data_IF_526853598880
#
_entry.id   IF_526853598880
#
_cell.length_a   1.000
_cell.length_b   1.000
_cell.length_c   1.000
_cell.angle_alpha   90.00
_cell.angle_beta   90.00
_cell.angle_gamma   90.00
#
_symmetry.space_group_name_H-M   'P 1'
#
loop_
_entity.id
_entity.type
_entity.pdbx_description
1 polymer ?
#
# COMPACT_ATOMS: atom_id res chain seq x y z
N UNK A 1 2.47 -25.95 -14.25
CA UNK A 1 2.87 -25.17 -15.24
C UNK A 1 3.67 -23.66 -15.34
N UNK A 2 4.66 -23.21 -15.06
CA UNK A 2 4.94 -22.01 -15.50
C UNK A 2 4.07 -21.42 -16.69
N UNK A 3 3.23 -20.10 -16.00
CA UNK A 3 2.34 -19.39 -17.08
C UNK A 3 3.39 -17.87 -17.03
N UNK A 4 3.29 -17.17 -17.87
CA UNK A 4 3.72 -15.73 -18.01
C UNK A 4 5.17 -15.73 -17.88
N UNK A 5 6.32 -16.40 -18.50
CA UNK A 5 7.45 -16.38 -18.81
C UNK A 5 8.07 -16.10 -20.03
N UNK A 6 8.28 -14.75 -20.38
CA UNK A 6 8.81 -14.61 -21.64
C UNK A 6 10.48 -15.09 -22.00
N UNK A 7 10.74 -15.84 -22.27
CA UNK A 7 12.08 -16.15 -23.08
C UNK A 7 12.45 -14.71 -23.89
N UNK A 8 13.05 -13.55 -23.74
CA UNK A 8 14.06 -13.01 -24.55
C UNK A 8 15.64 -12.57 -24.60
N UNK A 9 15.61 -11.55 -25.16
CA UNK A 9 16.98 -11.61 -25.47
C UNK A 9 18.13 -12.94 -25.49
N UNK A 10 17.26 -14.24 -26.25
CA UNK A 10 18.29 -14.90 -27.09
C UNK A 10 19.15 -14.27 -27.95
N UNK A 11 20.35 -14.71 -27.67
CA UNK A 11 21.53 -14.75 -28.64
C UNK A 11 22.42 -15.35 -29.27
N UNK A 12 22.80 -15.69 -30.12
CA UNK A 12 23.62 -16.61 -31.31
C UNK A 12 24.96 -15.33 -31.89
N UNK A 13 26.05 -15.45 -32.00
CA UNK A 13 27.20 -15.50 -32.75
C UNK A 13 28.01 -16.22 -33.01
N UNK A 14 29.29 -16.35 -33.48
CA UNK A 14 30.35 -17.06 -34.18
C UNK A 14 30.49 -17.86 -33.44
N UNK A 15 30.70 -17.96 -32.27
CA UNK A 15 30.81 -18.82 -31.22
C UNK A 15 29.95 -19.31 -30.37
N UNK A 16 28.85 -18.86 -30.73
CA UNK A 16 27.62 -19.55 -30.62
C UNK A 16 26.87 -19.40 -29.64
N UNK A 17 25.23 -19.50 -28.77
CA UNK A 17 24.45 -19.36 -28.49
C UNK A 17 23.92 -19.70 -27.37
N UNK A 18 22.67 -19.73 -26.61
CA UNK A 18 21.89 -20.24 -25.68
C UNK A 18 20.83 -19.24 -25.41
N UNK A 19 19.91 -20.29 -24.64
CA UNK A 19 18.57 -19.93 -24.34
C UNK A 19 18.73 -19.67 -23.31
N UNK A 20 18.80 -18.50 -22.36
CA UNK A 20 18.95 -17.84 -21.13
C UNK A 20 17.57 -16.95 -20.44
N UNK A 21 17.47 -17.20 -19.62
CA UNK A 21 16.19 -16.72 -18.82
C UNK A 21 17.35 -15.25 -18.07
N UNK A 22 17.40 -14.14 -18.10
CA UNK A 22 17.79 -12.85 -17.45
C UNK A 22 16.43 -13.12 -16.42
N UNK A 23 16.16 -13.37 -15.40
CA UNK A 23 14.98 -12.93 -14.47
C UNK A 23 14.28 -11.51 -14.92
N UNK A 24 13.78 -11.84 -16.18
CA UNK A 24 12.41 -10.43 -16.27
C UNK A 24 11.73 -10.53 -15.17
N UNK A 25 12.30 -9.19 -14.31
CA UNK A 25 11.65 -8.62 -13.18
C UNK A 25 10.46 -7.55 -14.37
N UNK A 26 9.66 -8.20 -14.95
CA UNK A 26 8.41 -7.25 -15.24
C UNK A 26 7.76 -6.65 -14.18
N UNK A 27 8.07 -5.67 -13.59
CA UNK A 27 7.12 -5.01 -12.55
C UNK A 27 5.64 -4.95 -13.50
N UNK A 28 4.54 -5.58 -12.69
CA UNK A 28 3.53 -5.41 -13.34
C UNK A 28 2.49 -4.11 -12.93
N UNK A 29 3.03 -3.58 -11.48
CA UNK A 29 2.78 -2.37 -10.68
C UNK A 29 3.72 -1.99 -10.17
N UNK A 30 3.76 -0.54 -9.52
CA UNK A 30 4.78 0.45 -8.81
C UNK A 30 4.16 1.32 -7.84
N UNK A 31 3.64 1.14 -6.62
CA UNK A 31 2.59 1.92 -5.89
C UNK A 31 3.39 3.31 -6.13
N UNK A 32 4.89 3.46 -5.97
CA UNK A 32 5.36 5.19 -6.10
C UNK A 32 5.80 5.66 -7.26
N UNK A 33 5.65 5.20 -8.27
CA UNK A 33 5.71 5.80 -9.83
C UNK A 33 4.57 5.61 -10.24
N UNK A 34 3.52 5.07 -9.96
CA UNK A 34 2.17 4.93 -10.64
C UNK A 34 1.53 5.75 -9.55
N UNK A 35 1.45 6.65 -8.62
CA UNK A 35 0.71 7.80 -7.73
C UNK A 35 -0.03 8.47 -8.38
N UNK A 36 -0.91 8.79 -8.18
CA UNK A 36 -1.71 9.71 -9.16
C UNK A 36 -2.52 10.85 -8.34
N UNK A 37 -3.06 11.60 -8.87
CA UNK A 37 -4.65 12.33 -8.55
C UNK A 37 -5.48 11.90 -9.00
N UNK A 38 -5.80 10.04 -9.24
CA UNK A 38 -6.83 9.87 -10.53
C UNK A 38 -7.43 8.35 -9.98
N UNK A 39 -8.40 8.21 -9.28
CA UNK A 39 -8.96 7.02 -8.92
C UNK A 39 -9.31 5.92 -10.04
N UNK A 40 -8.32 4.67 -9.89
CA UNK A 40 -8.16 3.47 -10.69
C UNK A 40 -7.26 4.05 -11.31
N UNK A 41 -6.40 5.19 -11.53
CA UNK A 41 -5.08 4.74 -12.99
C UNK A 41 -4.54 3.56 -12.38
N UNK A 42 -3.41 3.24 -13.42
CA UNK A 42 -2.39 2.02 -13.44
C UNK A 42 -3.68 1.12 -12.36
N UNK A 43 -4.98 1.11 -12.59
CA UNK A 43 -6.00 -0.01 -11.05
C UNK A 43 -5.33 0.41 -9.40
N UNK A 44 -4.57 1.46 -9.59
CA UNK A 44 -4.74 1.64 -8.21
C UNK A 44 -5.89 2.65 -7.82
N UNK A 45 -6.29 2.53 -6.25
CA UNK A 45 -7.22 3.42 -5.53
C UNK A 45 -7.06 3.60 -4.54
N UNK A 46 -7.20 4.68 -3.44
CA UNK A 46 -6.52 5.16 -2.56
C UNK A 46 -7.81 5.52 -1.67
N UNK A 47 -7.28 5.19 -0.60
CA UNK A 47 -8.79 4.81 0.46
C UNK A 47 -8.50 4.61 1.65
N UNK A 48 -9.35 4.16 2.67
CA UNK A 48 -9.18 3.80 3.95
C UNK A 48 -10.28 2.92 4.15
N UNK A 49 -9.76 2.05 5.88
CA UNK A 49 -11.11 1.73 6.47
C UNK A 49 -11.35 2.27 7.57
N UNK A 50 -12.87 2.40 7.93
CA UNK A 50 -13.05 3.01 9.36
C UNK A 50 -13.48 1.72 10.04
N UNK A 51 -13.74 0.84 9.80
CA UNK A 51 -14.66 -0.21 10.83
C UNK A 51 -16.02 -0.36 10.86
N UNK A 52 -16.79 0.17 9.82
CA UNK A 52 -18.30 0.62 10.18
C UNK A 52 -18.58 -0.39 8.98
N UNK A 53 -18.39 -1.47 8.23
CA UNK A 53 -18.23 -2.56 7.80
C UNK A 53 -19.04 -3.86 8.29
N UNK A 54 -19.88 -5.00 8.11
CA UNK A 54 -20.01 -6.14 8.64
C UNK A 54 -18.81 -6.83 8.84
N UNK A 55 -18.04 -6.65 7.92
CA UNK A 55 -16.80 -7.27 7.77
C UNK A 55 -15.24 -5.91 7.85
N UNK A 56 -15.34 -5.58 9.27
CA UNK A 56 -14.21 -4.09 9.33
C UNK A 56 -12.63 -5.03 9.39
N UNK A 57 -12.21 -3.53 8.75
CA UNK A 57 -10.56 -3.43 8.77
C UNK A 57 -10.60 -4.94 7.26
N UNK A 58 -11.14 -4.80 6.23
CA UNK A 58 -11.33 -5.78 5.45
C UNK A 58 -11.30 -5.18 3.65
N UNK A 59 -11.19 -6.09 3.05
CA UNK A 59 -11.13 -5.70 1.31
C UNK A 59 -12.83 -4.97 1.35
N UNK A 60 -14.12 -5.45 2.20
CA UNK A 60 -15.38 -4.97 1.70
C UNK A 60 -15.68 -3.59 3.08
N UNK A 61 -14.43 -3.30 3.63
CA UNK A 61 -14.49 -1.74 4.54
C UNK A 61 -14.34 -0.66 3.65
N UNK A 62 -13.81 -1.03 2.41
CA UNK A 62 -12.98 0.20 1.54
C UNK A 62 -13.36 1.27 0.87
N UNK A 63 -13.25 2.96 1.65
CA UNK A 63 -14.20 3.57 0.80
C UNK A 63 -12.99 4.31 0.93
N UNK A 64 -12.92 4.95 -0.75
CA UNK A 64 -12.28 6.38 -1.46
C UNK A 64 -11.99 7.20 -0.73
N UNK A 65 -10.88 7.60 -1.08
CA UNK A 65 -10.56 8.93 -0.68
C UNK A 65 -11.26 9.74 -1.58
N UNK A 66 -12.18 11.24 -0.87
CA UNK A 66 -12.92 11.48 -1.79
C UNK A 66 -12.26 13.02 -2.14
N UNK A 67 -11.04 13.12 -1.95
CA UNK A 67 -10.17 14.57 -1.79
C UNK A 67 -8.67 14.21 -1.77
N UNK A 68 -8.12 15.09 -2.74
CA UNK A 68 -6.41 15.33 -3.55
C UNK A 68 -6.49 16.61 -3.05
N UNK A 69 -4.49 16.70 -3.16
CA UNK A 69 -4.31 18.14 -2.99
C UNK A 69 -3.30 18.38 -1.73
N UNK A 70 -3.14 19.44 -1.28
CA UNK A 70 -2.22 20.13 -0.67
C UNK A 70 -3.06 20.73 0.27
N UNK A 71 -2.65 20.51 1.50
CA UNK A 71 -3.74 21.41 2.80
C UNK A 71 -2.65 21.98 3.86
N UNK A 72 -2.96 22.60 4.69
CA UNK A 72 -2.08 23.42 5.37
C UNK A 72 -2.41 22.61 6.86
N UNK A 73 -2.79 21.27 6.99
CA UNK A 73 -3.16 20.55 8.03
C UNK A 73 -1.86 19.62 8.02
N UNK A 74 -1.19 19.69 9.22
CA UNK A 74 -0.20 18.40 9.21
C UNK A 74 0.81 18.17 8.86
N UNK A 75 0.84 19.34 7.59
CA UNK A 75 2.23 19.60 6.77
C UNK A 75 2.95 18.17 6.14
N UNK A 76 1.40 17.62 5.21
CA UNK A 76 2.12 16.57 4.83
C UNK A 76 2.38 17.11 3.20
N UNK A 77 3.06 16.26 2.53
CA UNK A 77 3.29 16.62 0.77
C UNK A 77 1.70 16.61 0.32
N UNK A 78 1.35 16.79 -1.10
CA UNK A 78 0.28 16.36 -2.06
C UNK A 78 -0.17 15.08 -1.59
N UNK A 79 -1.50 14.90 -0.95
CA UNK A 79 -1.67 13.60 -0.80
C UNK A 79 -3.63 13.34 -0.74
N UNK A 80 -3.70 12.50 -0.59
CA UNK A 80 -5.27 11.71 -0.69
C UNK A 80 -5.75 12.33 0.84
N UNK A 81 -6.69 12.37 0.98
CA UNK A 81 -7.69 12.32 2.61
C UNK A 81 -9.14 12.32 2.58
N UNK A 82 -9.52 12.22 3.81
CA UNK A 82 -11.11 12.44 3.84
C UNK A 82 -11.22 13.58 4.07
N UNK A 83 -10.99 14.24 5.32
CA UNK A 83 -10.97 15.97 5.43
C UNK A 83 -10.71 16.03 6.61
N UNK A 84 -9.43 16.64 6.23
CA UNK A 84 -7.94 16.82 7.04
C UNK A 84 -8.54 17.87 8.00
N UNK A 85 -9.50 18.69 7.72
CA UNK A 85 -10.26 19.25 9.10
C UNK A 85 -10.67 18.75 10.30
N UNK A 86 -11.30 17.04 9.98
CA UNK A 86 -11.67 16.07 11.24
C UNK A 86 -10.68 14.79 11.36
N UNK A 87 -9.83 14.55 10.27
CA UNK A 87 -9.24 13.49 10.53
C UNK A 87 -7.38 13.52 10.03
N UNK A 88 -6.30 12.92 10.65
CA UNK A 88 -5.88 12.70 9.95
C UNK A 88 -5.43 11.88 9.10
N UNK A 89 -6.16 10.46 8.28
CA UNK A 89 -5.87 9.61 7.42
C UNK A 89 -5.69 9.82 6.06
N UNK A 90 -4.41 9.90 5.91
CA UNK A 90 -3.82 10.53 4.62
C UNK A 90 -3.28 9.09 3.88
N UNK A 91 -2.80 9.48 2.53
CA UNK A 91 -2.26 8.95 1.68
C UNK A 91 -1.48 9.81 0.89
N UNK A 92 0.11 9.19 0.37
CA UNK A 92 0.79 9.78 -0.64
C UNK A 92 1.89 8.88 -1.24
N UNK A 93 2.27 9.46 -1.93
CA UNK A 93 3.39 8.50 -3.01
C UNK A 93 4.14 7.75 -1.80
N UNK A 94 4.99 7.74 -1.30
CA UNK A 94 6.13 7.32 -0.10
C UNK A 94 5.62 7.14 0.98
N UNK A 95 4.06 6.90 1.37
CA UNK A 95 3.34 6.14 2.36
C UNK A 95 2.14 7.32 3.08
N UNK A 96 1.90 7.46 4.08
CA UNK A 96 0.75 7.67 4.90
C UNK A 96 0.27 7.99 5.79
N UNK A 97 -0.71 8.47 6.66
CA UNK A 97 -0.68 8.77 8.21
C UNK A 97 -2.48 8.24 8.30
N UNK A 98 -2.79 7.40 9.64
CA UNK A 98 -3.67 6.85 10.04
C UNK A 98 -4.75 7.83 10.62
N UNK A 99 -5.56 7.26 11.44
CA UNK A 99 -6.65 8.05 12.48
C UNK A 99 -6.83 7.08 13.63
N UNK A 100 -6.17 7.52 14.96
CA UNK A 100 -6.61 6.42 16.03
C UNK A 100 -7.50 7.25 16.57
N UNK A 101 -8.75 6.27 17.24
CA UNK A 101 -9.78 6.48 18.25
C UNK A 101 -9.20 6.68 19.50
N UNK A 102 -8.00 7.56 19.91
CA UNK A 102 -7.53 7.51 21.27
C UNK A 102 -7.16 9.16 20.80
N UNK A 103 -6.84 9.96 19.92
CA UNK A 103 -6.42 11.02 19.62
C UNK A 103 -6.65 12.76 20.00
N UNK A 104 -7.07 12.93 20.94
CA UNK A 104 -7.30 14.54 20.92
C UNK A 104 -7.00 15.38 20.68
N UNK A 105 -5.68 15.03 20.36
CA UNK A 105 -4.32 16.06 20.15
C UNK A 105 -4.51 16.70 19.05
N UNK A 106 -5.36 17.89 18.82
CA UNK A 106 -5.47 18.54 17.59
C UNK A 106 -6.95 18.93 16.94
N UNK A 107 -7.80 19.01 17.65
CA UNK A 107 -9.24 18.80 17.61
C UNK A 107 -9.75 17.93 15.93
N UNK A 108 -9.00 17.19 15.97
CA UNK A 108 -9.35 15.62 15.39
C UNK A 108 -10.61 14.97 15.72
N UNK A 109 -11.37 14.27 15.01
CA UNK A 109 -12.77 13.41 15.99
C UNK A 109 -11.34 11.64 16.24
N UNK A 110 -12.07 11.60 17.09
CA UNK A 110 -11.95 10.12 17.78
C UNK A 110 -12.00 8.97 16.50
N UNK A 111 -12.28 8.38 15.75
CA UNK A 111 -12.52 7.41 14.78
C UNK A 111 -10.80 6.56 14.54
N UNK A 112 -11.37 4.86 14.50
CA UNK A 112 -10.20 4.62 13.97
C UNK A 112 -10.04 4.51 12.24
N UNK A 113 -9.15 5.01 11.35
CA UNK A 113 -9.27 4.76 10.11
C UNK A 113 -7.99 4.18 9.95
N UNK A 114 -7.80 3.36 9.20
CA UNK A 114 -6.64 2.29 8.01
C UNK A 114 -6.77 3.60 6.83
N UNK A 115 -5.07 4.00 6.52
CA UNK A 115 -4.77 4.23 5.17
C UNK A 115 -4.56 2.99 4.57
N UNK A 116 -5.03 2.83 3.04
CA UNK A 116 -5.05 1.55 2.01
C UNK A 116 -5.07 2.12 0.94
N UNK A 117 -4.12 1.45 0.33
CA UNK A 117 -3.77 1.51 -1.07
C UNK A 117 -4.20 0.20 -1.48
N UNK A 118 -4.85 0.07 -2.51
CA UNK A 118 -5.24 -0.85 -3.14
C UNK A 118 -4.81 -0.89 -4.50
N UNK A 119 -4.60 -2.23 -5.09
CA UNK A 119 -4.25 -2.36 -6.41
C UNK A 119 -5.26 -3.45 -6.91
N UNK A 120 -5.94 -3.42 -8.20
CA UNK A 120 -7.17 -4.19 -8.69
C UNK A 120 -6.40 -5.05 -9.67
N UNK A 121 -6.17 -6.54 -9.45
CA UNK A 121 -5.30 -6.76 -10.77
C UNK A 121 -5.84 -7.22 -12.18
N UNK A 122 -5.31 -6.97 -13.22
CA UNK A 122 -5.37 -7.26 -14.09
C UNK A 122 -4.64 -8.25 -15.10
N UNK A 123 -4.30 -8.98 -13.72
CA UNK A 123 -3.35 -10.46 -14.55
C UNK A 123 -4.26 -11.53 -13.59
N UNK A 124 -3.87 -12.94 -14.11
CA UNK A 124 -4.03 -14.20 -13.23
C UNK A 124 -2.48 -14.61 -13.18
N UNK A 125 -2.59 -15.69 -12.15
CA UNK A 125 -1.11 -16.10 -11.98
C UNK A 125 -0.46 -15.58 -10.42
N UNK A 126 0.55 -16.69 -10.29
CA UNK A 126 1.79 -16.07 -9.60
C UNK A 126 2.57 -14.99 -9.67
N UNK A 127 2.32 -14.01 -8.42
CA UNK A 127 2.67 -12.58 -8.57
C UNK A 127 3.39 -12.54 -7.28
N UNK A 128 5.41 -11.67 -7.50
CA UNK A 128 5.86 -11.22 -6.14
C UNK A 128 5.73 -10.13 -5.43
N UNK A 129 5.15 -9.65 -4.76
CA UNK A 129 4.62 -8.70 -4.28
C UNK A 129 6.37 -8.02 -2.55
N UNK A 130 6.91 -7.01 -3.26
CA UNK A 130 7.97 -7.02 -2.26
C UNK A 130 8.27 -5.71 -2.19
N UNK A 131 8.22 -4.89 -1.11
CA UNK A 131 9.08 -3.48 -0.66
C UNK A 131 9.46 -3.48 0.59
N UNK A 132 9.28 -2.02 1.51
CA UNK A 132 9.95 -1.96 2.84
C UNK A 132 8.20 -0.99 3.31
N UNK A 133 8.50 -1.63 4.80
CA UNK A 133 7.75 -1.20 5.77
C UNK A 133 8.66 -0.55 6.74
N UNK A 134 8.23 0.96 6.88
CA UNK A 134 9.30 1.74 7.87
C UNK A 134 8.88 3.24 7.95
N UNK A 135 9.16 3.69 9.42
CA UNK A 135 8.52 5.40 9.57
C UNK A 135 9.69 6.30 8.50
N UNK A 136 8.65 7.20 7.81
CA UNK A 136 9.41 8.35 6.79
C UNK A 136 10.48 9.08 7.71
N UNK A 137 9.81 9.45 8.40
CA UNK A 137 10.57 10.45 9.42
C UNK A 137 11.08 10.17 10.80
N UNK A 138 12.25 10.19 11.25
CA UNK A 138 12.70 9.65 12.49
C UNK A 138 12.73 11.26 13.60
N UNK A 139 11.32 11.18 13.99
CA UNK A 139 11.09 12.34 14.91
C UNK A 139 9.82 11.73 15.78
N UNK A 140 10.05 11.58 17.18
CA UNK A 140 9.37 10.81 17.68
C UNK A 140 8.02 11.28 18.18
N UNK A 141 6.96 10.98 17.20
CA UNK A 141 5.50 10.64 17.76
C UNK A 141 4.57 9.32 17.58
N UNK A 142 4.28 8.99 17.99
CA UNK A 142 3.05 8.00 18.14
C UNK A 142 3.47 6.65 18.61
N UNK A 143 2.73 5.77 18.79
CA UNK A 143 2.87 4.37 19.19
C UNK A 143 3.75 3.26 18.16
N UNK A 144 4.00 3.92 17.30
CA UNK A 144 3.84 2.57 15.85
C UNK A 144 3.15 2.63 15.34
N UNK A 145 3.14 1.59 14.23
CA UNK A 145 1.93 1.33 13.24
C UNK A 145 1.86 0.00 13.05
N UNK A 146 0.87 -0.70 12.54
CA UNK A 146 0.95 -2.29 11.75
C UNK A 146 0.82 -1.95 10.40
N UNK A 147 1.80 -2.35 9.34
CA UNK A 147 1.44 -2.70 8.15
C UNK A 147 0.57 -3.63 7.85
N UNK A 148 -0.53 -4.27 6.83
CA UNK A 148 -0.89 -5.44 6.32
C UNK A 148 -0.93 -5.48 4.83
N UNK A 149 -0.56 -6.86 4.41
CA UNK A 149 -0.93 -6.94 2.97
C UNK A 149 -2.35 -7.67 2.98
N UNK A 150 -3.38 -7.72 2.57
CA UNK A 150 -4.47 -8.42 2.47
C UNK A 150 -5.04 -8.54 0.82
N UNK A 151 -4.99 -9.91 0.42
CA UNK A 151 -5.37 -10.26 -1.07
C UNK A 151 -6.58 -10.91 -0.86
N UNK A 152 -7.76 -10.77 -1.64
CA UNK A 152 -9.51 -10.71 -1.99
C UNK A 152 -9.48 -10.77 -0.37
N UNK A 153 -9.14 -10.32 1.05
CA UNK A 153 -9.30 -10.27 2.24
C UNK A 153 -9.00 -11.00 2.97
N UNK A 154 -7.89 -11.81 2.68
CA UNK A 154 -7.10 -12.88 3.57
C UNK A 154 -5.96 -11.92 3.49
N UNK A 155 -5.28 -12.33 4.71
CA UNK A 155 -3.87 -11.74 5.20
C UNK A 155 -2.76 -12.25 4.82
N UNK A 156 -2.07 -11.87 4.09
CA UNK A 156 -1.08 -12.68 3.45
C UNK A 156 0.39 -12.18 4.82
N UNK A 157 0.15 -11.00 4.95
CA UNK A 157 1.39 -10.38 5.70
C UNK A 157 0.94 -9.23 6.54
N UNK A 158 1.95 -9.36 7.82
CA UNK A 158 1.50 -8.15 8.81
C UNK A 158 3.01 -7.94 9.69
N UNK A 159 3.22 -6.40 9.86
CA UNK A 159 4.37 -6.36 10.25
C UNK A 159 3.89 -4.89 11.51
N UNK A 160 4.87 -4.77 12.56
CA UNK A 160 4.31 -4.20 13.67
C UNK A 160 5.96 -3.14 12.96
N UNK A 161 5.73 -1.77 13.06
CA UNK A 161 6.86 -1.15 13.16
C UNK A 161 6.78 -0.04 14.03
N UNK A 162 8.18 0.02 14.63
CA UNK A 162 7.95 1.00 15.89
C UNK A 162 8.18 2.80 15.45
N UNK A 163 7.46 3.57 16.19
CA UNK A 163 7.25 5.22 15.52
C UNK A 163 8.67 5.78 15.16
N UNK A 164 10.05 5.24 15.76
CA UNK A 164 10.95 6.00 15.29
C UNK A 164 12.23 4.30 14.31
N UNK A 165 11.32 3.46 13.80
CA UNK A 165 11.98 2.77 13.10
C UNK A 165 12.23 3.01 11.62
N UNK A 166 13.19 3.61 11.44
CA UNK A 166 13.24 4.19 9.75
C UNK A 166 13.80 3.63 8.83
N UNK A 167 14.48 2.46 9.21
CA UNK A 167 14.81 1.17 8.73
C UNK A 167 13.74 0.41 8.23
N UNK A 168 13.56 0.11 9.22
CA UNK A 168 12.40 -1.06 8.86
C UNK A 168 12.02 -1.88 8.62
N UNK A 169 11.56 -2.82 7.96
CA UNK A 169 11.77 -4.33 7.45
C UNK A 169 11.05 -4.56 6.21
N UNK A 170 11.94 -5.00 5.10
CA UNK A 170 12.10 -5.77 3.60
C UNK A 170 11.28 -6.93 3.83
N UNK A 171 9.79 -6.49 2.82
CA UNK A 171 8.82 -7.62 2.96
C UNK A 171 9.20 -8.14 1.24
N UNK A 172 8.58 -9.79 1.21
CA UNK A 172 8.51 -10.21 -0.20
C UNK A 172 8.06 -11.68 0.04
N UNK A 173 6.78 -11.68 -0.17
CA UNK A 173 5.86 -12.72 -0.23
C UNK A 173 4.89 -13.24 -1.75
N UNK A 174 4.63 -14.19 -1.86
CA UNK A 174 4.18 -14.50 -3.41
C UNK A 174 3.26 -14.92 -2.63
N UNK A 175 1.92 -14.33 -3.92
CA UNK A 175 0.65 -14.94 -3.94
C UNK A 175 -0.22 -15.37 -5.13
N UNK A 176 -1.27 -15.95 -5.66
CA UNK A 176 -1.77 -16.50 -6.06
C UNK A 176 -2.79 -14.96 -6.37
N UNK A 177 -3.15 -14.76 -7.76
CA UNK A 177 -4.19 -13.46 -8.27
C UNK A 177 -5.08 -13.96 -9.05
N UNK A 178 -5.97 -13.49 -9.26
CA UNK A 178 -6.98 -13.61 -10.49
C UNK A 178 -7.23 -12.08 -11.28
N UNK A 179 -7.62 -12.26 -12.24
CA UNK A 179 -8.03 -10.90 -12.77
C UNK A 179 -8.86 -10.42 -11.64
N UNK A 180 -9.14 -9.14 -11.60
CA UNK A 180 -9.93 -8.42 -10.32
C UNK A 180 -9.67 -9.08 -8.73
N UNK A 181 -8.54 -9.82 -8.30
CA UNK A 181 -8.29 -9.98 -7.00
C UNK A 181 -7.73 -8.33 -6.58
N UNK A 182 -8.18 -8.13 -5.21
CA UNK A 182 -8.03 -7.31 -4.42
C UNK A 182 -6.75 -7.18 -3.71
N UNK A 183 -5.66 -6.48 -3.99
CA UNK A 183 -4.02 -6.50 -3.21
C UNK A 183 -4.97 -5.08 -2.44
N UNK A 184 -4.54 -5.09 -1.29
CA UNK A 184 -4.88 -4.16 0.04
C UNK A 184 -3.69 -4.02 0.91
N UNK A 185 -2.51 -2.58 0.50
CA UNK A 185 -1.45 -2.54 1.40
C UNK A 185 -2.31 -1.37 2.23
N UNK A 186 -2.43 -2.06 3.27
CA UNK A 186 -2.95 -1.19 4.90
C UNK A 186 -1.83 -0.41 6.08
N UNK A 187 -1.88 0.32 6.42
CA UNK A 187 -1.65 0.82 7.87
C UNK A 187 -2.53 1.00 8.57
N UNK A 188 -2.51 0.95 9.67
CA UNK A 188 -3.05 0.86 10.77
C UNK A 188 -2.56 1.61 11.98
N UNK A 189 -2.94 2.21 12.56
CA UNK A 189 -2.48 2.54 14.13
C UNK A 189 -2.60 1.31 15.10
N UNK A 190 -1.03 1.87 16.28
CA UNK A 190 -1.38 0.96 17.31
C UNK A 190 -1.69 1.58 18.77
N UNK A 191 -2.69 2.32 18.34
CA UNK A 191 -2.62 3.05 19.34
C UNK A 191 -2.89 4.59 19.25
N UNK A 192 -1.88 5.49 19.98
CA UNK A 192 -1.30 6.68 19.49
C UNK A 192 -0.69 6.74 17.98
N UNK A 193 -1.27 7.25 16.81
CA UNK A 193 -1.08 7.46 15.38
C UNK A 193 0.10 8.70 15.37
#
# INVERSE_FOLDING_TARGET
ALTGCTFSANSADEAGGGIYFENSKFFIANSVTEFSDIQGEGNWYYGYYDGDSAFPYSNNDFAQFPNYGITEHGGFPEHWYIDDSLYWTALWENGGHTNAAVDNSGGILDEEHWAVRRWVSGIEGQVRIAGNLAKIHGGYSGDGIMGYILVDGDEVWSQYIAGYDTVGVNYSVNVAVNIVSLIDFAIAPNGNS
#
